data_IF_606790143824
#
_entry.id   IF_606790143824
#
_cell.length_a   1.000
_cell.length_b   1.000
_cell.length_c   1.000
_cell.angle_alpha   90.00
_cell.angle_beta   90.00
_cell.angle_gamma   90.00
#
_symmetry.space_group_name_H-M   'P 1'
#
loop_
_entity.id
_entity.type
_entity.pdbx_description
1 polymer ?
#
# COMPACT_ATOMS: atom_id res chain seq x y z
N UNK A 1 -13.19 -6.76 3.42
CA UNK A 1 -13.31 -5.29 3.56
C UNK A 1 -11.78 -4.99 3.11
N UNK A 2 -11.25 -4.26 3.04
CA UNK A 2 -9.90 -3.63 2.92
C UNK A 2 -9.63 -2.71 4.02
N UNK A 3 -8.31 -2.54 4.25
CA UNK A 3 -7.94 -1.73 5.21
C UNK A 3 -6.31 -1.58 4.99
N UNK A 4 -6.14 -0.39 5.33
CA UNK A 4 -4.77 0.47 5.24
C UNK A 4 -4.17 0.90 6.20
N UNK A 5 -2.75 0.43 6.60
CA UNK A 5 -1.97 0.83 7.64
C UNK A 5 -1.01 0.11 7.66
N UNK A 6 0.42 0.55 8.76
CA UNK A 6 1.50 -0.35 9.31
C UNK A 6 1.13 -1.58 9.74
N UNK A 7 1.87 -2.56 8.86
CA UNK A 7 1.66 -3.78 9.86
C UNK A 7 3.07 -4.33 10.21
N UNK A 8 3.61 -4.12 11.35
CA UNK A 8 4.82 -5.09 12.02
C UNK A 8 4.63 -6.07 12.28
N UNK A 9 5.60 -6.63 12.12
CA UNK A 9 6.41 -8.03 12.92
C UNK A 9 6.21 -8.20 14.78
N UNK A 10 6.22 -9.12 15.27
CA UNK A 10 5.71 -9.37 16.81
C UNK A 10 6.63 -8.57 17.73
N UNK A 11 7.60 -8.63 17.15
CA UNK A 11 9.16 -7.76 17.77
C UNK A 11 9.08 -6.35 17.23
N UNK A 12 8.23 -5.29 16.50
CA UNK A 12 7.91 -4.17 16.08
C UNK A 12 9.46 -4.08 15.63
N UNK A 13 10.29 -4.99 15.13
CA UNK A 13 11.38 -4.71 14.47
C UNK A 13 11.61 -4.15 12.66
N UNK A 14 9.88 -4.70 12.44
CA UNK A 14 10.12 -4.59 11.17
C UNK A 14 8.50 -4.22 10.72
N UNK A 15 8.48 -3.32 9.67
CA UNK A 15 7.07 -2.69 9.73
C UNK A 15 7.06 -2.71 8.60
N UNK A 16 5.69 -2.60 7.49
CA UNK A 16 5.40 -2.37 6.32
C UNK A 16 3.99 -1.33 5.87
N UNK A 17 4.00 -0.54 5.19
CA UNK A 17 2.60 0.11 5.02
C UNK A 17 2.29 -1.21 4.02
N UNK A 18 0.41 -1.06 4.31
CA UNK A 18 0.27 -2.44 3.63
C UNK A 18 -1.48 -2.09 3.58
N UNK A 19 -1.98 -2.33 2.47
CA UNK A 19 -3.19 -2.56 2.40
C UNK A 19 -3.78 -4.22 2.69
N UNK A 20 -4.37 -4.60 3.77
CA UNK A 20 -4.96 -5.72 3.48
C UNK A 20 -6.22 -5.90 3.35
N UNK A 21 -6.57 -6.97 3.16
CA UNK A 21 -8.17 -7.67 2.89
C UNK A 21 -7.96 -8.17 4.00
N UNK A 22 -9.91 -8.47 4.83
CA UNK A 22 -10.20 -9.16 5.49
C UNK A 22 -11.47 -10.26 5.06
N UNK A 23 -10.75 -11.27 4.70
CA UNK A 23 -11.77 -12.22 4.11
C UNK A 23 -13.41 -12.04 5.01
N UNK A 24 -14.48 -12.73 4.46
CA UNK A 24 -15.67 -12.84 4.77
C UNK A 24 -15.80 -13.93 5.58
N UNK A 25 -16.72 -14.07 6.80
CA UNK A 25 -16.97 -15.04 7.98
C UNK A 25 -17.34 -16.73 7.31
N UNK A 26 -17.10 -16.62 6.11
CA UNK A 26 -17.99 -18.12 5.32
C UNK A 26 -16.41 -18.89 4.99
N UNK A 27 -15.27 -17.92 4.69
CA UNK A 27 -14.37 -18.53 4.81
C UNK A 27 -13.28 -19.01 6.55
N UNK A 28 -13.53 -20.43 6.74
CA UNK A 28 -13.40 -20.26 8.30
C UNK A 28 -11.83 -20.45 8.41
N UNK A 29 -10.88 -20.62 7.90
CA UNK A 29 -9.95 -21.03 7.60
C UNK A 29 -8.80 -19.69 7.69
N UNK A 30 -9.35 -18.64 7.69
CA UNK A 30 -8.55 -17.54 7.17
C UNK A 30 -8.95 -16.50 8.42
N UNK A 31 -9.15 -16.73 9.74
CA UNK A 31 -8.88 -15.15 10.57
C UNK A 31 -8.29 -14.26 10.34
N UNK A 32 -7.15 -14.55 9.38
CA UNK A 32 -5.82 -13.33 9.59
C UNK A 32 -5.88 -12.36 8.18
N UNK A 33 -5.88 -10.88 8.20
CA UNK A 33 -5.68 -10.66 7.14
C UNK A 33 -5.08 -10.55 6.09
N UNK A 34 -5.37 -10.83 5.03
CA UNK A 34 -4.09 -10.67 3.79
C UNK A 34 -3.45 -9.51 3.17
N UNK A 35 -1.91 -9.91 3.22
CA UNK A 35 -1.38 -8.64 2.36
C UNK A 35 -1.54 -8.83 1.11
N UNK A 36 -2.17 -7.44 0.60
CA UNK A 36 -2.69 -7.62 -1.11
C UNK A 36 -1.48 -6.44 -1.55
N UNK A 37 -1.21 -5.29 -1.24
CA UNK A 37 -0.20 -4.46 -1.07
C UNK A 37 0.56 -3.58 -0.48
N UNK A 38 1.82 -3.77 -0.83
CA UNK A 38 2.92 -3.14 0.23
C UNK A 38 4.17 -2.25 -0.30
N UNK A 39 4.07 -1.23 -1.00
CA UNK A 39 5.10 -0.23 -1.21
C UNK A 39 6.75 -0.76 -0.95
N UNK A 40 6.81 -1.02 0.46
CA UNK A 40 8.30 -0.73 1.16
C UNK A 40 8.20 -2.56 1.77
N UNK A 41 7.49 -3.52 0.83
CA UNK A 41 8.22 -4.80 1.10
C UNK A 41 8.78 -5.55 1.55
N UNK A 42 9.72 -5.04 0.45
CA UNK A 42 11.93 -5.46 0.79
C UNK A 42 12.39 -4.73 1.09
N UNK A 43 11.72 -3.59 1.33
CA UNK A 43 12.97 -2.53 2.66
C UNK A 43 11.82 -2.10 3.79
N UNK A 44 11.32 -2.88 4.65
CA UNK A 44 10.64 -2.38 6.12
C UNK A 44 11.31 -1.61 6.66
N UNK A 45 10.31 -0.85 7.67
CA UNK A 45 10.69 0.18 8.13
C UNK A 45 10.87 0.15 9.97
N UNK A 46 11.28 1.01 10.76
CA UNK A 46 11.23 0.69 11.92
C UNK A 46 9.88 1.19 12.51
N UNK A 47 9.44 1.04 14.13
CA UNK A 47 8.63 1.60 14.48
C UNK A 47 8.78 3.28 14.21
N UNK A 48 7.98 4.20 14.47
CA UNK A 48 7.76 5.22 14.64
C UNK A 48 8.06 5.71 13.14
N UNK A 49 8.23 5.21 12.05
CA UNK A 49 8.50 5.11 10.58
C UNK A 49 6.69 5.95 10.36
N UNK A 50 6.99 6.79 9.16
CA UNK A 50 5.89 8.13 8.89
C UNK A 50 5.50 7.83 7.58
N UNK A 51 4.03 7.50 7.03
CA UNK A 51 3.22 8.54 5.84
C UNK A 51 2.94 9.27 5.85
N UNK A 52 3.39 10.30 4.81
CA UNK A 52 3.33 11.64 4.71
C UNK A 52 2.85 12.12 3.35
N UNK A 53 1.08 12.93 3.26
CA UNK A 53 1.29 13.54 1.95
C UNK A 53 1.74 14.90 2.17
N UNK A 54 2.34 15.64 1.64
CA UNK A 54 2.92 16.51 1.52
C UNK A 54 2.11 17.72 0.92
N UNK A 55 2.39 19.18 1.23
CA UNK A 55 1.67 20.22 0.52
C UNK A 55 2.71 20.41 -0.96
N UNK A 56 3.32 19.98 -1.12
CA UNK A 56 3.64 19.27 -2.76
C UNK A 56 3.26 18.68 -3.53
N UNK A 57 1.78 17.71 -3.14
CA UNK A 57 1.71 16.47 -3.83
C UNK A 57 2.63 15.11 -3.67
N UNK A 58 3.51 14.96 -3.35
CA UNK A 58 4.09 14.02 -2.53
C UNK A 58 3.83 12.95 -1.99
N UNK A 59 3.31 11.90 -1.83
CA UNK A 59 3.34 10.90 -0.93
C UNK A 59 4.60 10.25 -0.49
N UNK A 60 5.09 10.25 0.86
CA UNK A 60 6.17 9.80 1.04
C UNK A 60 6.08 8.93 2.38
N UNK A 61 7.08 7.92 2.32
CA UNK A 61 7.55 6.63 3.68
C UNK A 61 8.61 7.07 4.16
N UNK A 62 8.60 7.33 5.34
CA UNK A 62 9.96 7.69 6.13
C UNK A 62 10.16 6.64 7.20
N UNK A 63 11.17 6.34 7.28
CA UNK A 63 11.76 5.41 8.33
C UNK A 63 12.21 6.04 9.97
N UNK A 64 12.09 5.77 10.58
CA UNK A 64 11.96 6.88 12.35
C UNK A 64 13.32 7.44 12.57
N UNK A 65 14.31 7.37 11.32
CA UNK A 65 15.61 8.34 10.98
C UNK A 65 15.53 8.97 10.21
N UNK A 66 14.32 9.51 9.67
CA UNK A 66 14.03 9.92 8.75
C UNK A 66 15.14 10.00 7.29
N UNK A 67 14.91 8.65 7.15
CA UNK A 67 15.64 8.17 5.75
C UNK A 67 14.33 7.62 4.91
N UNK A 68 14.37 8.50 3.64
CA UNK A 68 13.05 8.33 2.49
C UNK A 68 13.10 6.50 2.22
N UNK A 69 12.27 5.57 2.57
CA UNK A 69 12.12 4.45 2.08
C UNK A 69 11.27 4.72 0.86
N UNK A 70 10.24 5.16 0.23
CA UNK A 70 9.25 5.36 -0.65
C UNK A 70 8.51 6.44 -1.16
N UNK A 71 8.71 6.55 -2.37
CA UNK A 71 7.24 7.66 -3.03
C UNK A 71 6.40 7.35 -4.08
N UNK A 72 5.67 7.90 -4.29
CA UNK A 72 4.71 8.17 -5.27
C UNK A 72 5.18 8.57 -6.38
N UNK A 73 6.03 9.37 -6.40
CA UNK A 73 6.68 10.32 -7.83
C UNK A 73 5.49 11.40 -8.45
N UNK A 74 5.01 11.83 -7.05
CA UNK A 74 3.94 12.85 -7.30
C UNK A 74 4.20 14.65 -7.35
N UNK A 75 5.61 14.63 -6.91
CA UNK A 75 5.79 16.53 -6.22
C UNK A 75 5.26 17.17 -7.84
N UNK A 76 5.01 18.18 -7.12
CA UNK A 76 4.64 19.17 -8.10
C UNK A 76 2.98 19.21 -8.76
N UNK A 77 2.36 18.26 -8.87
CA UNK A 77 1.13 17.63 -8.84
C UNK A 77 0.52 18.15 -7.61
N UNK A 78 -0.63 19.08 -8.28
CA UNK A 78 -2.14 19.14 -7.52
C UNK A 78 -3.06 17.81 -6.55
N UNK A 79 -2.03 17.46 -5.63
CA UNK A 79 -2.70 16.63 -5.22
C UNK A 79 -3.21 17.13 -3.70
N UNK A 80 -4.68 16.89 -4.18
CA UNK A 80 -6.02 17.02 -2.40
C UNK A 80 -6.02 16.50 -1.91
N UNK A 81 -5.91 14.79 -2.24
CA UNK A 81 -6.05 13.89 -0.60
C UNK A 81 -5.54 12.38 -1.34
N UNK A 82 -6.11 11.44 -0.45
CA UNK A 82 -5.71 10.09 -0.47
C UNK A 82 -6.66 9.27 0.17
N UNK A 83 -7.07 8.71 -0.44
CA UNK A 83 -7.99 7.57 -0.10
C UNK A 83 -7.75 6.13 -0.97
N UNK A 84 -8.40 4.82 0.00
CA UNK A 84 -8.72 3.91 -0.05
C UNK A 84 -9.90 3.17 -0.73
N UNK A 85 -10.14 2.57 -1.63
CA UNK A 85 -11.22 2.21 -2.46
C UNK A 85 -11.80 0.88 -1.61
N UNK A 86 -13.17 0.88 -2.28
CA UNK A 86 -13.67 -0.60 -1.66
C UNK A 86 -13.21 -1.50 -2.12
N UNK A 87 -12.50 -1.32 -3.38
CA UNK A 87 -11.86 -2.65 -4.67
C UNK A 87 -10.35 -2.75 -3.53
N UNK A 88 -10.15 -1.61 -2.58
CA UNK A 88 -8.86 -1.81 -2.34
C UNK A 88 -7.48 -1.15 -3.13
N UNK A 89 -7.88 -0.40 -3.86
CA UNK A 89 -6.98 0.49 -4.74
C UNK A 89 -6.75 1.84 -3.71
N UNK A 90 -5.58 1.74 -3.27
CA UNK A 90 -5.17 3.65 -3.07
C UNK A 90 -5.09 3.86 -4.22
N UNK A 91 -5.39 5.41 -4.35
CA UNK A 91 -5.87 6.23 -5.12
C UNK A 91 -5.61 7.59 -4.43
N UNK A 92 -4.44 8.46 -4.97
CA UNK A 92 -4.28 10.22 -5.35
C UNK A 92 -4.98 10.49 -5.83
N UNK A 93 -5.84 11.64 -5.60
CA UNK A 93 -7.03 12.24 -6.14
C UNK A 93 -6.46 13.67 -6.17
N UNK A 94 -6.82 15.03 -7.34
CA UNK A 94 -6.87 16.21 -7.14
C UNK A 94 -8.26 16.73 -6.89
N UNK A 95 -8.43 18.08 -7.12
CA UNK A 95 -9.88 18.71 -6.41
C UNK A 95 -10.88 18.18 -7.47
N UNK A 96 -10.77 17.65 -8.92
CA UNK A 96 -11.82 17.39 -9.74
C UNK A 96 -12.21 15.92 -9.56
N UNK A 97 -11.70 15.11 -8.15
CA UNK A 97 -11.66 13.85 -8.36
C UNK A 97 -10.56 12.81 -9.05
N UNK A 98 -10.08 13.43 -10.16
CA UNK A 98 -9.09 12.48 -10.79
C UNK A 98 -7.98 12.18 -10.47
N UNK A 99 -7.80 11.24 -10.79
CA UNK A 99 -6.47 10.16 -10.64
C UNK A 99 -5.42 10.68 -10.75
N UNK A 100 -4.64 11.16 -9.90
CA UNK A 100 -2.77 11.48 -10.27
C UNK A 100 -2.14 10.59 -9.69
N UNK A 101 -2.06 9.36 -8.96
CA UNK A 101 -1.31 7.95 -9.10
C UNK A 101 -2.61 6.61 -8.27
N UNK A 102 -2.27 5.81 -8.29
CA UNK A 102 -3.00 4.29 -7.95
C UNK A 102 -2.04 3.20 -7.56
N UNK A 103 -2.39 2.60 -6.44
CA UNK A 103 -1.60 1.80 -6.46
C UNK A 103 -1.98 0.24 -7.80
N UNK A 104 -2.69 0.18 -7.90
CA UNK A 104 -3.03 -0.68 -8.63
C UNK A 104 -2.01 -1.16 -10.08
N UNK A 105 -1.53 0.19 -10.68
CA UNK A 105 -0.79 0.42 -11.63
C UNK A 105 0.57 -0.07 -11.35
N UNK A 106 0.96 -0.96 -9.89
CA UNK A 106 2.20 -0.92 -8.81
C UNK A 106 1.93 -2.29 -8.29
N UNK A 107 1.29 -3.18 -8.82
CA UNK A 107 1.11 -4.33 -8.26
C UNK A 107 2.56 -5.35 -8.09
N UNK A 108 2.68 -6.09 -7.06
CA UNK A 108 3.71 -6.72 -6.57
C UNK A 108 3.88 -8.28 -6.58
N UNK A 109 2.77 -8.96 -6.32
CA UNK A 109 2.58 -10.24 -5.66
C UNK A 109 1.09 -10.99 -6.29
N UNK A 110 0.40 -9.87 -6.07
CA UNK A 110 -1.55 -10.03 -5.68
C UNK A 110 -1.84 -9.30 -7.28
N UNK A 111 -3.21 -9.95 -7.73
CA UNK A 111 -4.03 -9.09 -8.76
C UNK A 111 -5.66 -9.01 -7.82
N UNK A 112 -5.93 -7.95 -7.41
CA UNK A 112 -7.66 -8.13 -6.55
C UNK A 112 -8.45 -8.21 -7.80
N UNK A 113 -9.81 -8.06 -7.11
CA UNK A 113 -10.95 -8.16 -8.16
C UNK A 113 -10.82 -6.50 -8.52
N UNK A 114 -11.69 -6.25 -9.70
CA UNK A 114 -11.33 -4.90 -10.46
C UNK A 114 -9.96 -4.60 -10.61
N UNK A 115 -8.75 -5.38 -10.42
CA UNK A 115 -7.53 -4.84 -10.86
C UNK A 115 -7.48 -4.94 -12.03
N UNK A 116 -7.04 -4.53 -12.93
CA UNK A 116 -6.21 -4.93 -14.94
C UNK A 116 -5.08 -5.08 -14.58
N UNK A 117 -4.80 -5.94 -15.43
CA UNK A 117 -2.91 -6.63 -15.45
C UNK A 117 -2.87 -5.79 -17.37
N UNK A 118 -2.34 -5.34 -17.56
CA UNK A 118 -1.80 -4.46 -18.46
C UNK A 118 -1.01 -5.61 -19.62
N UNK A 119 -0.80 -5.40 -20.98
CA UNK A 119 0.06 -6.17 -21.37
C UNK A 119 1.63 -5.55 -20.66
N UNK A 120 2.66 -6.24 -20.33
CA UNK A 120 3.92 -6.10 -20.07
C UNK A 120 3.87 -5.67 -18.54
N UNK A 121 3.03 -5.98 -18.10
CA UNK A 121 2.67 -6.19 -16.09
C UNK A 121 3.33 -7.39 -15.77
N UNK A 122 3.65 -7.33 -14.99
CA UNK A 122 4.42 -8.65 -14.29
C UNK A 122 3.65 -9.11 -12.58
N UNK A 123 3.49 -10.17 -12.26
CA UNK A 123 3.33 -10.55 -11.19
C UNK A 123 4.76 -11.27 -10.35
N UNK A 124 5.29 -10.85 -9.28
CA UNK A 124 6.89 -11.38 -9.13
C UNK A 124 6.12 -11.98 -8.19
N UNK A 125 6.34 -13.27 -7.14
CA UNK A 125 5.86 -14.14 -6.68
C UNK A 125 6.72 -13.90 -4.88
N UNK A 126 6.09 -13.25 -4.05
CA UNK A 126 7.22 -12.86 -2.25
C UNK A 126 6.65 -14.29 -1.83
N UNK A 127 7.92 -14.16 -0.84
CA UNK A 127 7.69 -15.42 0.50
C UNK A 127 6.69 -14.42 1.10
N UNK A 128 5.58 -14.94 1.17
CA UNK A 128 4.58 -14.89 2.08
C UNK A 128 5.15 -14.92 3.58
N UNK A 129 4.85 -14.44 4.38
CA UNK A 129 4.56 -13.87 6.12
C UNK A 129 3.36 -14.96 6.51
N UNK A 130 3.64 -16.34 6.10
CA UNK A 130 2.83 -17.25 6.63
C UNK A 130 3.87 -17.86 8.21
N UNK A 131 3.27 -17.28 9.27
CA UNK A 131 3.82 -17.51 10.56
C UNK A 131 2.69 -17.04 11.32
#
# INVERSE_FOLDING_TARGET
MFVCGFLCDHDGTACVFAVLIFPSEYDSYLYYPRLVWSPNRDNPVKVNATLQLRQDGGLLLMDSNDTLIWKTNTRGKLVSGFKLTEMGNLVLFCKSNDTIWQSFDHSIDSLVPGQIMAPGQKLISSISATG
#
